data_IF_864030334396
#
_entry.id   IF_864030334396
#
_cell.length_a   1.000
_cell.length_b   1.000
_cell.length_c   1.000
_cell.angle_alpha   90.00
_cell.angle_beta   90.00
_cell.angle_gamma   90.00
#
_symmetry.space_group_name_H-M   'P 1'
#
loop_
_entity.id
_entity.type
_entity.pdbx_description
1 polymer ?
#
# COMPACT_ATOMS: atom_id res chain seq x y z
N UNK A 1 3.44 8.41 20.13
CA UNK A 1 2.79 8.09 18.81
C UNK A 1 2.95 8.22 17.53
N UNK A 2 2.69 8.13 16.66
CA UNK A 2 3.09 8.08 14.85
C UNK A 2 1.83 9.46 14.39
N UNK A 3 2.97 10.26 13.16
CA UNK A 3 2.26 10.60 12.16
C UNK A 3 1.86 9.22 11.10
N UNK A 4 1.15 9.93 10.46
CA UNK A 4 0.52 9.02 9.02
C UNK A 4 0.67 9.52 7.88
N UNK A 5 1.42 8.86 7.18
CA UNK A 5 1.10 8.85 5.95
C UNK A 5 0.12 8.00 5.19
N UNK A 6 -0.97 8.12 4.52
CA UNK A 6 -2.12 7.66 3.76
C UNK A 6 -2.08 7.40 2.77
N UNK A 7 -1.70 6.12 1.58
CA UNK A 7 -1.89 6.41 -0.17
C UNK A 7 -3.57 5.52 -0.59
N UNK A 8 -4.00 5.64 -0.88
CA UNK A 8 -5.52 5.52 -1.61
C UNK A 8 -5.78 6.16 -3.01
N UNK A 9 -6.18 5.47 -3.49
CA UNK A 9 -7.19 5.49 -4.88
C UNK A 9 -7.88 7.23 -5.04
N UNK A 10 -8.69 6.86 -3.78
CA UNK A 10 -9.71 7.81 -3.44
C UNK A 10 -9.70 9.29 -2.39
N UNK A 11 -9.74 10.58 -3.16
CA UNK A 11 -8.94 11.81 -1.71
C UNK A 11 -10.33 11.77 -1.00
N UNK A 12 -11.73 11.86 -1.23
CA UNK A 12 -12.21 12.11 -0.46
C UNK A 12 -12.43 11.54 0.94
N UNK A 13 -12.79 10.08 0.63
CA UNK A 13 -12.15 9.14 1.44
C UNK A 13 -10.75 9.10 2.35
N UNK A 14 -9.97 9.65 2.00
CA UNK A 14 -8.39 10.30 2.26
C UNK A 14 -8.65 11.12 3.50
N UNK A 15 -9.63 12.24 2.83
CA UNK A 15 -9.90 13.35 3.95
C UNK A 15 -10.52 13.60 5.06
N UNK A 16 -11.95 12.59 4.55
CA UNK A 16 -12.46 12.08 5.64
C UNK A 16 -11.61 11.01 6.81
N UNK A 17 -11.06 10.10 6.65
CA UNK A 17 -10.12 9.69 7.28
C UNK A 17 -8.97 10.27 7.93
N UNK A 18 -8.90 11.42 7.26
CA UNK A 18 -7.66 11.84 8.43
C UNK A 18 -8.38 12.95 8.78
N UNK A 19 -9.00 14.04 8.76
CA UNK A 19 -9.74 14.53 9.90
C UNK A 19 -10.50 13.57 11.00
N UNK A 20 -11.40 12.21 10.44
CA UNK A 20 -11.29 11.43 11.63
C UNK A 20 -10.56 10.46 12.93
N UNK A 21 -8.97 10.57 12.24
CA UNK A 21 -8.04 10.41 12.65
C UNK A 21 -7.57 12.01 13.90
N UNK A 22 -7.26 12.61 13.33
CA UNK A 22 -6.99 13.69 13.83
C UNK A 22 -8.20 14.82 14.81
N UNK A 23 -9.28 14.43 14.26
CA UNK A 23 -10.13 14.64 15.65
C UNK A 23 -9.96 13.77 16.72
N UNK A 24 -9.54 12.30 16.79
CA UNK A 24 -9.74 11.22 18.05
C UNK A 24 -8.37 11.17 18.80
N UNK A 25 -7.79 11.66 18.33
CA UNK A 25 -5.78 11.27 18.40
C UNK A 25 -5.39 13.16 18.36
N UNK A 26 -6.46 13.75 18.39
CA UNK A 26 -6.08 15.74 18.26
C UNK A 26 -4.46 16.02 17.47
N UNK A 27 -3.88 17.11 18.06
CA UNK A 27 -3.34 18.08 16.61
C UNK A 27 -1.76 17.43 16.12
N UNK A 28 -1.31 16.42 17.53
CA UNK A 28 -0.06 15.99 17.23
C UNK A 28 0.05 14.78 16.32
N UNK A 29 -0.94 14.14 16.31
CA UNK A 29 -1.15 13.32 15.23
C UNK A 29 -1.24 13.81 14.09
N UNK A 30 -0.40 13.77 13.17
CA UNK A 30 -0.71 14.54 11.64
C UNK A 30 -0.47 13.85 10.34
N UNK A 31 -1.74 13.33 9.71
CA UNK A 31 -2.19 12.73 8.89
C UNK A 31 -2.02 13.64 7.25
N UNK A 32 -1.13 12.57 6.54
CA UNK A 32 -0.65 13.19 5.15
C UNK A 32 -0.98 12.13 4.18
N UNK A 33 -2.76 12.81 3.57
CA UNK A 33 -3.18 11.68 2.44
C UNK A 33 -2.46 12.37 1.49
N UNK A 34 -2.53 10.68 0.55
CA UNK A 34 -1.61 10.59 -0.73
C UNK A 34 -2.56 9.90 -1.92
N UNK A 35 -3.22 10.95 -2.51
CA UNK A 35 -4.65 10.27 -3.88
C UNK A 35 -3.29 9.64 -4.96
N UNK A 36 -3.23 8.16 -4.88
CA UNK A 36 -2.49 7.57 -5.66
C UNK A 36 -3.00 6.58 -6.53
N UNK A 37 -2.47 5.86 -7.46
CA UNK A 37 -2.78 4.39 -7.57
C UNK A 37 -1.25 4.12 -7.25
N UNK A 38 -1.07 3.57 -6.56
CA UNK A 38 -0.24 2.18 -6.27
C UNK A 38 0.33 1.07 -6.52
N UNK A 39 -0.93 0.91 -7.92
CA UNK A 39 -0.59 -0.12 -8.74
C UNK A 39 -0.06 0.38 -9.65
N UNK A 40 0.23 1.33 -9.87
CA UNK A 40 0.21 1.69 -11.15
C UNK A 40 1.99 2.90 -11.00
N UNK A 41 3.10 2.63 -12.20
CA UNK A 41 4.39 3.37 -11.89
C UNK A 41 4.27 4.44 -10.98
N UNK A 42 3.21 5.38 -11.75
CA UNK A 42 2.96 6.64 -11.85
C UNK A 42 2.45 7.23 -9.98
N UNK A 43 1.18 6.17 -9.73
CA UNK A 43 1.14 6.62 -8.25
C UNK A 43 2.26 6.17 -7.85
N UNK A 44 3.28 5.07 -7.35
CA UNK A 44 4.37 4.67 -6.48
C UNK A 44 5.16 6.20 -6.34
N UNK A 45 5.82 6.67 -7.69
CA UNK A 45 6.18 7.94 -8.02
C UNK A 45 6.34 9.05 -6.80
N UNK A 46 4.51 8.96 -6.83
CA UNK A 46 3.84 10.32 -6.31
C UNK A 46 4.03 10.12 -4.87
N UNK A 47 4.09 8.70 -4.40
CA UNK A 47 4.25 8.01 -3.02
C UNK A 47 5.68 8.28 -2.98
N UNK A 48 6.39 8.12 -3.18
CA UNK A 48 8.28 8.36 -2.59
C UNK A 48 8.06 9.80 -2.57
N UNK A 49 7.97 10.58 -3.77
CA UNK A 49 8.16 12.21 -3.84
C UNK A 49 7.48 12.83 -2.47
N UNK A 50 6.49 12.34 -2.32
CA UNK A 50 5.78 13.14 -0.74
C UNK A 50 6.73 12.39 0.32
N UNK A 51 7.20 10.88 0.51
CA UNK A 51 7.75 10.53 1.86
C UNK A 51 9.37 10.66 1.48
N UNK A 52 9.91 10.98 0.97
CA UNK A 52 11.43 10.85 0.31
C UNK A 52 12.31 11.64 1.99
N UNK A 53 12.04 12.96 2.68
CA UNK A 53 12.34 13.72 3.02
C UNK A 53 11.82 13.42 4.96
N UNK A 54 11.09 12.40 4.55
CA UNK A 54 9.88 12.00 6.09
C UNK A 54 10.79 11.07 7.02
N UNK A 55 11.09 10.98 8.32
CA UNK A 55 11.06 10.21 9.05
C UNK A 55 10.61 9.05 8.83
N UNK A 56 10.66 8.04 7.96
CA UNK A 56 9.85 6.84 8.35
C UNK A 56 10.24 5.83 9.16
N UNK A 57 9.93 5.25 9.74
CA UNK A 57 10.08 4.25 10.61
C UNK A 57 8.63 2.83 10.64
N UNK A 58 8.21 3.30 10.41
CA UNK A 58 7.01 1.89 10.17
C UNK A 58 6.72 1.72 8.80
N UNK A 59 6.44 0.95 8.22
CA UNK A 59 5.67 0.68 6.33
C UNK A 59 4.91 -0.62 6.46
N UNK A 60 3.52 0.09 6.55
CA UNK A 60 2.64 -0.92 6.32
C UNK A 60 2.30 -1.14 4.69
N UNK A 61 2.76 -2.11 4.17
CA UNK A 61 2.13 -2.60 2.62
C UNK A 61 0.83 -3.71 2.55
N UNK A 62 -0.43 -2.28 2.53
CA UNK A 62 -1.63 -3.04 2.42
C UNK A 62 -2.49 -2.76 1.57
N UNK A 63 -1.90 -1.93 0.65
CA UNK A 63 -3.02 -2.30 -0.88
C UNK A 63 -2.49 -3.37 -1.58
N UNK A 64 -3.96 -3.88 -1.76
CA UNK A 64 -4.17 -5.20 -2.54
C UNK A 64 -5.44 -5.20 -2.80
N UNK A 65 -5.82 -5.88 -3.72
CA UNK A 65 -7.07 -6.53 -4.13
C UNK A 65 -7.35 -8.31 -4.43
N UNK A 66 -8.56 -8.58 -4.30
CA UNK A 66 -8.70 -9.38 -4.42
C UNK A 66 -9.97 -9.67 -5.28
N UNK A 67 -9.86 -10.98 -6.53
CA UNK A 67 -10.81 -11.04 -7.33
C UNK A 67 -10.62 -12.69 -7.73
N UNK A 68 -11.86 -12.90 -7.67
CA UNK A 68 -12.80 -14.68 -7.58
C UNK A 68 -13.42 -14.83 -8.82
N UNK A 69 -12.85 -15.55 -9.58
CA UNK A 69 -13.03 -15.97 -10.49
C UNK A 69 -11.98 -17.48 -11.32
N UNK A 70 -12.92 -18.58 -12.31
CA UNK A 70 -11.75 -19.37 -12.60
C UNK A 70 -10.87 -18.70 -13.55
N UNK A 71 -9.82 -19.33 -13.53
CA UNK A 71 -8.51 -18.94 -14.57
C UNK A 71 -8.39 -18.34 -15.83
N UNK A 72 -9.53 -19.66 -16.06
CA UNK A 72 -9.26 -19.53 -17.61
C UNK A 72 -10.56 -18.52 -18.10
N UNK A 73 -11.43 -18.22 -17.04
CA UNK A 73 -12.26 -16.91 -17.53
C UNK A 73 -12.12 -15.70 -17.06
N UNK A 74 -10.58 -15.23 -16.84
CA UNK A 74 -9.97 -13.84 -16.46
C UNK A 74 -9.21 -13.10 -17.50
N UNK A 75 -9.76 -12.50 -17.90
CA UNK A 75 -9.30 -10.94 -18.57
C UNK A 75 -7.77 -10.98 -18.44
N UNK A 76 -6.64 -10.82 -19.86
CA UNK A 76 -5.45 -10.71 -19.45
C UNK A 76 -4.94 -9.39 -18.47
N UNK A 77 -5.88 -8.36 -18.97
CA UNK A 77 -6.09 -7.19 -18.01
C UNK A 77 -6.08 -6.97 -16.91
N UNK A 78 -6.88 -7.94 -16.57
CA UNK A 78 -7.19 -8.06 -14.75
C UNK A 78 -6.09 -9.26 -14.09
N UNK A 79 -5.64 -10.34 -15.27
CA UNK A 79 -4.52 -10.83 -14.33
C UNK A 79 -3.23 -9.77 -14.17
N UNK A 80 -2.83 -8.74 -15.09
CA UNK A 80 -2.09 -8.01 -14.91
C UNK A 80 -2.40 -7.00 -13.94
N UNK A 81 -3.80 -6.24 -13.46
CA UNK A 81 -3.92 -5.20 -12.82
C UNK A 81 -3.77 -6.09 -11.14
N UNK A 82 -4.30 -7.23 -11.18
CA UNK A 82 -3.88 -8.12 -9.90
C UNK A 82 -2.22 -8.15 -9.22
N UNK A 83 -1.55 -8.80 -10.02
CA UNK A 83 0.05 -8.81 -10.21
C UNK A 83 0.90 -7.92 -9.85
N UNK A 84 0.27 -6.68 -10.55
CA UNK A 84 0.45 -5.14 -10.12
C UNK A 84 0.85 -4.50 -8.89
N UNK A 85 -0.78 -4.86 -8.28
CA UNK A 85 -1.27 -4.49 -7.00
C UNK A 85 -0.94 -5.56 -5.47
N UNK A 86 -0.87 -6.86 -5.81
CA UNK A 86 -0.37 -7.81 -4.94
C UNK A 86 0.79 -7.95 -4.53
N UNK A 87 1.49 -8.16 -6.02
CA UNK A 87 3.15 -8.49 -6.10
C UNK A 87 3.89 -7.59 -6.38
N UNK A 88 4.21 -7.06 -7.34
CA UNK A 88 4.95 -6.17 -8.27
C UNK A 88 5.31 -4.67 -7.24
N UNK A 89 3.77 -3.94 -6.74
CA UNK A 89 4.09 -3.00 -5.79
C UNK A 89 4.69 -3.00 -4.75
N UNK A 90 4.50 -3.90 -4.25
CA UNK A 90 4.97 -4.67 -2.77
C UNK A 90 6.05 -4.62 -2.87
N UNK A 91 7.08 -5.68 -3.84
CA UNK A 91 8.24 -5.85 -3.69
C UNK A 91 8.95 -4.35 -4.13
N UNK A 92 8.31 -3.61 -5.22
CA UNK A 92 9.37 -2.07 -5.78
C UNK A 92 8.94 -1.35 -3.98
N UNK A 93 7.91 -1.32 -3.35
CA UNK A 93 7.87 -0.29 -2.61
C UNK A 93 8.86 -0.64 -1.32
N UNK A 94 8.91 -2.02 -1.11
CA UNK A 94 9.55 -2.69 0.23
C UNK A 94 10.93 -2.45 -0.47
N UNK A 95 11.71 -2.47 -1.88
CA UNK A 95 12.95 -2.47 -2.12
C UNK A 95 13.07 -0.67 -1.61
N UNK A 96 12.34 -0.12 -2.11
CA UNK A 96 12.15 1.51 -1.96
C UNK A 96 12.53 1.82 -0.50
N UNK A 97 11.65 1.43 0.22
CA UNK A 97 11.71 1.93 1.93
C UNK A 97 12.75 1.32 2.57
N UNK A 98 13.24 0.51 2.52
CA UNK A 98 14.22 -0.57 3.12
C UNK A 98 15.56 0.65 2.55
N UNK A 99 15.45 0.71 0.95
CA UNK A 99 17.01 1.27 0.63
C UNK A 99 16.72 2.46 0.68
N UNK A 100 15.89 3.70 1.47
CA UNK A 100 15.76 5.33 1.04
C UNK A 100 15.79 5.19 2.45
N UNK A 101 15.10 4.68 3.26
CA UNK A 101 14.30 5.07 4.76
C UNK A 101 14.88 4.23 6.12
N UNK A 102 15.03 2.94 5.63
CA UNK A 102 15.41 1.65 6.98
C UNK A 102 16.24 1.37 6.89
N UNK A 103 16.96 0.82 6.27
CA UNK A 103 18.35 0.66 6.15
C UNK A 103 19.19 1.37 6.70
N UNK A 104 19.20 2.88 6.15
CA UNK A 104 19.97 4.15 6.25
C UNK A 104 19.86 4.31 7.79
N UNK A 105 18.80 4.51 8.08
CA UNK A 105 18.80 4.96 9.46
C UNK A 105 18.70 3.91 10.56
N UNK A 106 19.11 2.78 10.28
CA UNK A 106 19.26 1.60 10.84
C UNK A 106 18.52 1.33 12.11
N UNK A 107 17.16 1.90 11.43
CA UNK A 107 15.91 1.55 12.10
C UNK A 107 14.63 1.57 11.83
N UNK A 108 13.54 0.56 12.38
CA UNK A 108 12.08 0.89 11.68
C UNK A 108 11.64 -0.52 11.37
N UNK A 109 10.52 -0.77 11.38
CA UNK A 109 10.10 -1.74 10.50
C UNK A 109 9.03 -1.67 9.41
N UNK A 110 8.80 -2.87 8.26
CA UNK A 110 8.22 -3.01 7.15
C UNK A 110 7.20 -4.53 7.48
N UNK A 111 5.41 -4.03 6.74
CA UNK A 111 4.95 -5.31 7.31
C UNK A 111 4.37 -5.19 5.68
N UNK A 112 4.15 -6.65 5.55
CA UNK A 112 3.77 -6.56 4.14
C UNK A 112 2.02 -7.63 4.84
N UNK A 113 1.20 -6.75 4.50
CA UNK A 113 -0.35 -7.59 4.61
C UNK A 113 -0.65 -8.66 3.43
N UNK A 114 -0.76 -9.72 3.72
CA UNK A 114 -1.04 -11.21 2.39
C UNK A 114 -2.34 -11.65 2.86
N UNK A 115 -2.38 -12.89 2.69
CA UNK A 115 -3.64 -13.41 2.70
C UNK A 115 -3.44 -15.30 3.38
N UNK A 116 -4.77 -16.02 3.77
CA UNK A 116 -4.36 -17.31 4.23
C UNK A 116 -3.97 -18.02 2.61
N UNK A 117 -4.90 -17.17 1.67
CA UNK A 117 -5.17 -17.78 0.15
C UNK A 117 -3.76 -17.86 -0.63
N UNK A 118 -3.03 -16.79 0.21
CA UNK A 118 -0.87 -17.29 -0.39
C UNK A 118 -0.85 -18.68 0.22
N UNK A 119 -1.17 -19.33 0.98
CA UNK A 119 -1.13 -20.50 1.99
C UNK A 119 -2.01 -21.67 1.14
N UNK A 120 -3.38 -21.21 1.03
CA UNK A 120 -3.96 -22.53 0.65
C UNK A 120 -5.29 -21.91 -0.74
N UNK A 121 -4.83 -22.41 -1.50
CA UNK A 121 -6.26 -22.47 -2.65
C UNK A 121 -7.63 -22.74 -2.91
N UNK A 122 -8.38 -22.01 -2.93
CA UNK A 122 -9.77 -22.46 -2.74
C UNK A 122 -10.00 -22.71 -4.48
N UNK A 123 -11.68 -22.87 -4.50
CA UNK A 123 -12.10 -22.72 -6.05
C UNK A 123 -12.41 -21.22 -6.26
N UNK A 124 -11.71 -20.79 -7.31
CA UNK A 124 -12.31 -19.52 -8.12
C UNK A 124 -11.31 -18.35 -7.27
N UNK A 125 -10.24 -18.78 -6.74
CA UNK A 125 -9.46 -17.78 -5.94
C UNK A 125 -8.30 -17.92 -6.68
N UNK A 126 -7.62 -18.29 -7.84
CA UNK A 126 -5.91 -19.43 -7.74
C UNK A 126 -5.51 -17.37 -8.93
N UNK A 127 -6.20 -16.64 -9.13
CA UNK A 127 -5.19 -15.40 -9.60
C UNK A 127 -4.84 -14.74 -8.33
N UNK A 128 -5.74 -14.59 -7.25
CA UNK A 128 -5.65 -13.89 -6.22
C UNK A 128 -4.56 -14.59 -4.67
#
# INVERSE_FOLDING_TARGET
GWSLVIAARNPDLLADLKRSIEDLYGKDCKVIPVACDLGSDDGRRTLENVVKDLPITLVVLNAGCAYTRDLVNVAEQKMRDMLGINVEQQTYLSRYFLSEHLVPAERGRLCMVSSIVAYSLGSANSLY
#
